data_IF_223162845680
#
_entry.id   IF_223162845680
#
_cell.length_a   1.000
_cell.length_b   1.000
_cell.length_c   1.000
_cell.angle_alpha   90.00
_cell.angle_beta   90.00
_cell.angle_gamma   90.00
#
_symmetry.space_group_name_H-M   'P 1'
#
loop_
_entity.id
_entity.type
_entity.pdbx_description
1 polymer ?
#
# COMPACT_ATOMS: atom_id res chain seq x y z
N UNK A 1 -0.42 28.29 32.12
CA UNK A 1 -0.86 26.80 32.68
C UNK A 1 -1.58 25.80 31.44
N UNK A 2 -2.73 26.32 31.44
CA UNK A 2 -3.58 25.56 30.80
C UNK A 2 -3.51 25.45 29.43
N UNK A 3 -2.68 26.55 28.39
CA UNK A 3 -2.85 26.50 27.20
C UNK A 3 -1.24 25.99 26.90
N UNK A 4 -0.43 25.52 27.66
CA UNK A 4 0.92 24.87 27.23
C UNK A 4 0.56 23.20 27.67
N UNK A 5 -0.51 22.88 28.63
CA UNK A 5 -0.83 22.09 28.63
C UNK A 5 -1.67 21.46 27.35
N UNK A 6 -2.46 21.91 26.55
CA UNK A 6 -3.38 22.09 25.53
C UNK A 6 -2.57 21.96 24.62
N UNK A 7 -1.68 22.65 24.14
CA UNK A 7 -0.48 22.76 23.42
C UNK A 7 0.34 21.05 22.96
N UNK A 8 0.64 20.53 24.03
CA UNK A 8 1.42 19.47 24.67
C UNK A 8 0.46 18.62 24.34
N UNK A 9 -0.85 18.47 24.60
CA UNK A 9 -1.81 17.11 24.67
C UNK A 9 -2.20 17.10 22.85
N UNK A 10 -1.97 18.11 22.41
CA UNK A 10 -2.51 18.03 20.93
C UNK A 10 -0.93 17.52 20.16
N UNK A 11 0.18 18.17 20.71
CA UNK A 11 1.60 17.22 19.45
C UNK A 11 1.19 15.66 20.27
N UNK A 12 0.88 15.35 21.37
CA UNK A 12 1.18 13.67 21.16
C UNK A 12 -0.19 13.15 20.51
N UNK A 13 -1.39 14.19 20.68
CA UNK A 13 -2.44 12.93 19.91
C UNK A 13 -1.97 13.29 18.56
N UNK A 14 -1.69 14.11 18.00
CA UNK A 14 -1.11 14.03 16.57
C UNK A 14 -0.23 13.50 16.48
N UNK A 15 0.94 13.47 16.91
CA UNK A 15 2.09 11.98 16.84
C UNK A 15 1.78 10.79 16.92
N UNK A 16 0.77 10.30 17.97
CA UNK A 16 0.44 9.23 18.07
C UNK A 16 -0.63 8.69 16.82
N UNK A 17 -1.35 9.31 16.39
CA UNK A 17 -2.03 9.32 14.81
C UNK A 17 -0.74 9.28 13.58
N UNK A 18 -0.03 9.75 13.49
CA UNK A 18 0.77 9.63 12.80
C UNK A 18 1.84 8.42 12.60
N UNK A 19 2.01 8.00 14.22
CA UNK A 19 3.11 6.68 14.50
C UNK A 19 1.91 5.25 13.87
N UNK A 20 0.60 5.37 14.27
CA UNK A 20 -0.13 4.36 14.76
C UNK A 20 -0.22 4.16 12.77
N UNK A 21 -0.69 5.21 11.67
CA UNK A 21 -0.73 5.11 10.75
C UNK A 21 0.28 4.54 9.75
N UNK A 22 1.96 5.06 10.45
CA UNK A 22 3.12 4.20 9.67
C UNK A 22 3.12 2.78 10.13
N UNK A 23 2.88 2.80 11.48
CA UNK A 23 2.84 1.72 11.86
C UNK A 23 1.70 0.39 11.45
N UNK A 24 0.37 0.87 10.47
CA UNK A 24 -0.24 -0.10 9.92
C UNK A 24 -0.16 0.08 8.88
N UNK A 25 0.56 1.13 8.35
CA UNK A 25 1.41 1.09 6.64
C UNK A 25 2.30 -0.33 6.77
N UNK A 26 3.32 0.03 7.82
CA UNK A 26 4.44 -1.54 7.60
C UNK A 26 3.77 -2.50 7.53
N UNK A 27 2.64 -2.78 8.83
CA UNK A 27 2.05 -3.56 9.04
C UNK A 27 1.54 -4.45 7.70
N UNK A 28 0.70 -3.97 6.95
CA UNK A 28 -0.55 -3.63 5.89
C UNK A 28 0.96 -4.39 4.66
N UNK A 29 1.89 -3.71 4.42
CA UNK A 29 3.01 -3.88 3.29
C UNK A 29 3.49 -5.36 3.22
N UNK A 30 3.61 -5.29 4.97
CA UNK A 30 4.00 -6.90 5.20
C UNK A 30 3.35 -7.93 4.72
N UNK A 31 2.43 -7.63 5.62
CA UNK A 31 1.16 -8.58 5.27
C UNK A 31 0.81 -9.19 3.84
N UNK A 32 0.73 -7.60 2.70
CA UNK A 32 0.64 -7.56 1.49
C UNK A 32 1.62 -8.91 0.74
N UNK A 33 2.86 -8.42 1.29
CA UNK A 33 4.08 -8.71 0.14
C UNK A 33 4.56 -10.96 0.91
N UNK A 34 3.91 -10.62 1.79
CA UNK A 34 3.54 -12.58 1.92
C UNK A 34 2.82 -12.87 1.37
N UNK A 35 1.54 -12.28 1.11
CA UNK A 35 0.27 -12.79 0.57
C UNK A 35 1.08 -13.11 -1.15
N UNK A 36 1.40 -11.95 -1.88
CA UNK A 36 2.35 -12.07 -3.10
C UNK A 36 2.94 -12.90 -3.56
N UNK A 37 4.12 -12.97 -2.36
CA UNK A 37 5.28 -14.14 -2.50
C UNK A 37 4.33 -15.53 -2.34
N UNK A 38 3.14 -15.82 -1.47
CA UNK A 38 2.78 -17.07 -1.68
C UNK A 38 1.67 -17.36 -2.90
N UNK A 39 1.57 -16.36 -3.18
CA UNK A 39 0.66 -16.92 -4.58
C UNK A 39 1.18 -17.14 -5.86
N UNK A 40 2.45 -16.09 -6.24
CA UNK A 40 3.11 -16.14 -6.97
C UNK A 40 4.55 -17.51 -7.30
N UNK A 41 4.32 -18.17 -5.70
CA UNK A 41 5.91 -19.30 -6.16
C UNK A 41 4.92 -20.63 -5.44
N UNK A 42 3.99 -21.02 -5.37
CA UNK A 42 2.79 -21.98 -4.35
C UNK A 42 3.71 -23.31 -4.74
N UNK A 43 4.53 -23.77 -5.78
CA UNK A 43 5.49 -25.39 -5.24
C UNK A 43 6.63 -24.57 -4.88
N UNK A 44 7.35 -23.17 -4.18
CA UNK A 44 8.19 -23.28 -3.28
C UNK A 44 8.12 -23.74 -1.51
N UNK A 45 8.61 -24.36 -1.02
CA UNK A 45 8.38 -24.88 0.12
C UNK A 45 8.52 -23.58 0.91
N UNK A 46 9.42 -23.11 0.76
CA UNK A 46 9.83 -21.87 1.48
C UNK A 46 8.46 -20.94 1.73
N UNK A 47 7.81 -20.52 0.91
CA UNK A 47 6.48 -19.66 0.63
C UNK A 47 5.06 -20.30 1.36
N UNK A 48 5.48 -21.70 1.82
CA UNK A 48 4.25 -22.34 2.72
C UNK A 48 4.06 -21.82 3.76
N UNK A 49 4.76 -21.47 4.95
CA UNK A 49 4.13 -20.99 6.01
C UNK A 49 3.84 -19.09 5.74
N UNK A 50 3.15 -18.74 4.87
CA UNK A 50 3.36 -17.22 4.99
C UNK A 50 1.95 -17.14 4.81
N UNK A 51 0.99 -17.71 4.29
CA UNK A 51 -0.43 -17.56 4.53
C UNK A 51 -0.53 -17.52 6.06
N UNK A 52 0.16 -18.53 7.15
CA UNK A 52 -0.36 -18.34 8.53
C UNK A 52 0.13 -17.11 9.06
N UNK A 53 1.50 -16.71 8.73
CA UNK A 53 1.69 -15.40 9.20
C UNK A 53 1.19 -14.32 8.45
N UNK A 54 0.13 -14.06 7.33
CA UNK A 54 -0.87 -13.19 7.02
C UNK A 54 -1.89 -13.62 7.91
N UNK A 55 -2.28 -14.52 8.55
CA UNK A 55 -3.47 -14.19 9.26
C UNK A 55 -3.18 -13.50 10.52
N UNK A 56 -1.85 -14.10 11.35
CA UNK A 56 -2.26 -13.86 12.38
C UNK A 56 -0.99 -12.06 12.32
N UNK A 57 -1.11 -11.18 11.11
CA UNK A 57 -0.80 -9.72 11.10
C UNK A 57 -2.48 -9.16 11.02
N UNK A 58 -3.74 -9.95 10.33
CA UNK A 58 -4.78 -9.38 10.43
C UNK A 58 -5.60 -8.56 11.56
N UNK A 59 -5.26 -9.58 12.80
CA UNK A 59 -6.26 -8.55 14.29
C UNK A 59 -5.28 -7.55 14.71
N UNK A 60 -4.13 -7.23 14.20
CA UNK A 60 -2.98 -6.06 14.82
C UNK A 60 -3.70 -5.22 13.75
N UNK A 61 -3.95 -5.51 12.57
CA UNK A 61 -4.28 -4.48 11.53
C UNK A 61 -5.68 -3.64 11.70
N UNK A 62 -6.92 -4.55 12.25
CA UNK A 62 -8.10 -3.57 12.64
C UNK A 62 -7.65 -3.11 13.97
N UNK A 63 -6.67 -3.70 15.03
CA UNK A 63 -6.46 -3.23 16.00
C UNK A 63 -6.12 -1.23 16.18
N UNK A 64 -5.02 -1.13 15.11
CA UNK A 64 -4.90 -0.16 14.71
C UNK A 64 -5.74 0.65 14.15
N UNK A 65 -6.61 0.45 12.68
CA UNK A 65 -7.50 1.27 12.57
C UNK A 65 -8.37 1.68 13.65
N UNK A 66 -8.69 0.89 14.51
CA UNK A 66 -9.96 1.46 15.81
C UNK A 66 -9.23 2.01 16.37
N UNK A 67 -7.95 2.61 17.07
CA UNK A 67 -6.89 3.44 17.55
C UNK A 67 -6.86 4.92 16.43
N UNK A 68 -6.51 4.52 15.27
CA UNK A 68 -6.24 5.43 14.29
C UNK A 68 -7.98 6.59 14.18
N UNK A 69 -9.00 5.71 14.22
CA UNK A 69 -10.02 6.67 14.55
C UNK A 69 -10.46 6.90 15.81
N UNK A 70 -10.39 6.61 16.53
CA UNK A 70 -10.55 7.29 18.05
C UNK A 70 -9.45 8.77 18.01
N UNK A 71 -8.60 8.20 17.79
CA UNK A 71 -7.53 9.46 17.35
C UNK A 71 -7.80 10.64 16.97
N UNK A 72 -8.35 10.22 15.45
CA UNK A 72 -8.68 11.41 14.90
C UNK A 72 -9.96 12.08 14.81
N UNK A 73 -10.75 11.43 15.89
CA UNK A 73 -12.26 11.90 16.10
C UNK A 73 -11.51 12.73 17.33
N UNK A 74 -11.07 12.63 18.63
CA UNK A 74 -10.34 13.26 19.40
C UNK A 74 -9.44 14.44 18.96
N UNK A 75 -8.57 14.39 18.15
CA UNK A 75 -8.38 15.79 17.47
C UNK A 75 -9.15 16.51 16.82
N UNK A 76 -10.22 16.40 16.02
CA UNK A 76 -11.54 16.83 15.65
C UNK A 76 -12.22 17.60 16.68
N UNK A 77 -12.41 17.01 17.84
CA UNK A 77 -13.26 17.83 18.29
C UNK A 77 -12.51 18.94 19.11
N UNK A 78 -11.51 18.97 19.25
CA UNK A 78 -10.50 20.30 19.65
C UNK A 78 -10.42 21.44 19.15
N UNK A 79 -10.76 21.45 17.80
CA UNK A 79 -11.19 22.34 17.01
C UNK A 79 -10.37 23.22 16.59
N UNK A 80 -8.92 22.89 16.95
CA UNK A 80 -7.55 24.54 16.76
C UNK A 80 -6.79 23.57 15.73
N UNK A 81 -7.09 23.43 14.84
CA UNK A 81 -6.18 23.06 13.80
C UNK A 81 -6.10 23.65 12.64
N UNK A 82 -5.07 24.03 12.36
CA UNK A 82 -4.68 24.56 10.52
C UNK A 82 -5.38 23.86 9.16
N UNK A 83 -5.81 24.16 8.42
CA UNK A 83 -6.36 23.60 7.31
C UNK A 83 -4.96 22.10 6.43
N UNK A 84 -3.71 22.54 6.55
CA UNK A 84 -3.50 20.94 6.41
C UNK A 84 -2.89 20.25 7.46
N UNK A 85 -3.38 20.65 8.93
CA UNK A 85 -3.44 19.37 10.05
C UNK A 85 -5.17 19.18 9.71
N UNK A 86 -6.31 19.54 9.38
CA UNK A 86 -7.54 19.24 9.31
C UNK A 86 -7.44 18.31 7.51
N UNK A 87 -6.75 18.47 6.78
CA UNK A 87 -6.57 17.82 5.60
C UNK A 87 -5.74 16.26 6.42
N UNK A 88 -4.85 16.68 6.73
CA UNK A 88 -4.10 15.30 7.03
C UNK A 88 -4.95 14.38 8.26
N UNK A 89 -5.62 14.78 8.92
CA UNK A 89 -6.43 13.69 9.84
C UNK A 89 -7.84 13.30 9.01
N UNK A 90 -8.24 14.19 8.28
CA UNK A 90 -9.33 13.74 7.13
C UNK A 90 -8.62 12.04 6.55
N UNK A 91 -7.63 13.01 5.62
CA UNK A 91 -7.04 11.83 4.42
C UNK A 91 -6.30 10.41 5.55
N UNK A 92 -5.93 10.65 6.72
CA UNK A 92 -5.35 9.87 7.50
C UNK A 92 -6.70 8.52 8.11
N UNK A 93 -7.86 9.18 8.36
CA UNK A 93 -9.48 8.06 8.53
C UNK A 93 -9.19 7.48 6.94
N UNK A 94 -9.47 7.84 5.99
CA UNK A 94 -9.68 7.43 4.72
C UNK A 94 -8.53 6.87 4.24
N UNK A 95 -7.33 7.00 4.05
CA UNK A 95 -5.90 6.06 3.90
C UNK A 95 -5.93 4.84 4.69
N UNK A 96 -6.26 4.73 6.54
CA UNK A 96 -6.22 3.58 7.16
C UNK A 96 -7.88 2.82 6.82
N UNK A 97 -8.74 3.34 6.29
CA UNK A 97 -9.69 2.28 5.63
C UNK A 97 -9.33 1.93 4.74
N UNK A 98 -8.29 2.83 3.81
CA UNK A 98 -8.18 1.95 2.22
C UNK A 98 -6.94 0.57 2.70
N UNK A 99 -5.87 1.13 3.71
CA UNK A 99 -5.13 -0.08 4.43
C UNK A 99 -5.36 -1.02 5.07
N UNK A 100 -6.33 -1.10 5.73
CA UNK A 100 -8.06 -2.18 6.26
C UNK A 100 -7.85 -2.95 4.97
N UNK A 101 -8.30 -2.27 3.87
CA UNK A 101 -9.10 -3.12 3.04
C UNK A 101 -7.54 -3.76 2.14
N UNK A 102 -6.46 -3.52 2.53
CA UNK A 102 -5.41 -3.69 1.42
C UNK A 102 -5.28 -5.18 2.68
N UNK A 103 -5.17 -4.80 3.34
CA UNK A 103 -5.00 -6.37 5.03
C UNK A 103 -6.28 -7.47 4.93
N UNK A 104 -7.50 -6.93 4.41
CA UNK A 104 -8.13 -8.09 4.34
C UNK A 104 -8.19 -9.04 2.54
N UNK A 105 -7.92 -7.95 1.15
CA UNK A 105 -7.09 -8.94 0.40
C UNK A 105 -6.06 -9.21 0.48
N UNK A 106 -5.29 -9.18 1.28
CA UNK A 106 -3.92 -9.86 1.50
C UNK A 106 -4.10 -11.25 2.02
N UNK A 107 -5.41 -11.24 3.32
CA UNK A 107 -5.64 -12.42 3.84
C UNK A 107 -6.73 -13.18 3.11
N UNK A 108 -7.56 -12.48 1.78
CA UNK A 108 -8.47 -13.19 1.10
C UNK A 108 -7.29 -14.16 -0.19
N UNK A 109 -6.08 -13.31 -0.73
CA UNK A 109 -4.55 -13.69 -1.69
C UNK A 109 -4.16 -15.11 -0.97
N UNK A 110 -3.69 -15.10 0.50
CA UNK A 110 -3.56 -15.74 1.15
C UNK A 110 -4.34 -17.10 1.39
N UNK A 111 -5.38 -17.41 1.34
CA UNK A 111 -7.05 -18.27 1.55
C UNK A 111 -6.30 -19.05 0.15
N UNK A 112 -6.04 -17.95 -0.70
CA UNK A 112 -6.37 -18.84 -2.19
C UNK A 112 -5.06 -19.55 -2.22
N UNK A 113 -3.99 -18.94 -2.09
CA UNK A 113 -2.39 -19.81 -2.24
C UNK A 113 -2.74 -21.16 -1.09
N UNK A 114 -3.83 -20.93 0.08
CA UNK A 114 -3.76 -22.24 0.55
C UNK A 114 -4.54 -23.40 -0.14
N UNK A 115 -5.61 -22.93 -0.92
CA UNK A 115 -6.21 -24.00 -1.33
C UNK A 115 -5.86 -24.03 -2.46
N UNK A 116 -4.75 -23.36 -3.32
CA UNK A 116 -4.16 -23.37 -4.66
C UNK A 116 -2.84 -24.67 -4.43
N UNK A 117 -2.31 -24.55 -3.22
CA UNK A 117 -1.32 -26.00 -2.96
C UNK A 117 -2.47 -27.17 -2.76
N UNK A 118 -3.27 -27.06 -2.22
CA UNK A 118 -3.79 -28.64 -2.18
C UNK A 118 -4.54 -28.89 -3.36
N UNK A 119 -5.07 -28.34 -4.47
CA UNK A 119 -5.26 -28.72 -5.85
C UNK A 119 -3.79 -28.84 -7.05
N UNK A 120 -3.62 -30.38 -7.37
CA UNK A 120 -2.92 -31.14 -8.16
C UNK A 120 -2.95 -30.77 -9.55
N UNK A 121 -1.91 -30.37 -10.11
CA UNK A 121 -2.30 -30.10 -11.45
C UNK A 121 -2.36 -28.32 -12.15
N UNK A 122 -2.49 -27.22 -10.66
CA UNK A 122 -2.66 -26.20 -10.60
C UNK A 122 -1.60 -25.69 -11.49
N UNK A 123 -2.10 -24.82 -12.85
CA UNK A 123 -0.85 -24.26 -13.43
C UNK A 123 -1.36 -22.81 -13.52
N UNK A 124 0.04 -22.24 -12.95
CA UNK A 124 0.01 -20.88 -12.42
C UNK A 124 0.38 -19.82 -14.11
N UNK A 125 -0.90 -19.21 -13.94
CA UNK A 125 -0.68 -18.10 -15.26
C UNK A 125 0.98 -16.98 -15.14
N UNK A 126 1.10 -17.42 -16.52
CA UNK A 126 2.34 -16.58 -16.83
C UNK A 126 2.63 -15.17 -16.56
N UNK A 127 1.23 -14.99 -16.95
CA UNK A 127 1.28 -13.26 -16.60
C UNK A 127 0.90 -12.87 -14.64
N UNK A 128 0.61 -13.73 -14.08
CA UNK A 128 0.26 -13.16 -12.54
C UNK A 128 1.66 -12.96 -11.86
N UNK A 129 2.69 -13.47 -12.08
CA UNK A 129 3.97 -12.87 -11.60
C UNK A 129 4.32 -11.92 -12.26
N UNK A 130 4.34 -10.95 -13.24
CA UNK A 130 4.21 -9.87 -12.96
C UNK A 130 3.16 -8.80 -12.97
N UNK A 131 1.55 -9.45 -12.61
CA UNK A 131 0.70 -9.05 -12.37
C UNK A 131 0.97 -8.37 -10.59
N UNK A 132 1.45 -9.11 -10.10
CA UNK A 132 1.83 -8.87 -8.89
C UNK A 132 2.95 -8.50 -7.94
N UNK A 133 4.04 -8.09 -9.18
CA UNK A 133 4.80 -7.44 -8.81
C UNK A 133 4.57 -5.94 -9.29
N UNK A 134 3.74 -5.28 -10.56
CA UNK A 134 3.25 -3.90 -10.51
C UNK A 134 2.22 -3.82 -9.30
N UNK A 135 1.31 -4.30 -8.74
CA UNK A 135 0.98 -4.13 -7.63
C UNK A 135 1.83 -4.10 -6.38
N UNK A 136 2.56 -4.85 -6.21
CA UNK A 136 3.50 -4.62 -5.01
C UNK A 136 4.17 -3.02 -5.13
N UNK A 137 4.19 -2.99 -6.60
CA UNK A 137 5.22 -1.31 -6.75
C UNK A 137 4.28 -0.16 -6.83
N UNK A 138 2.60 -0.30 -6.95
CA UNK A 138 1.65 0.97 -6.74
C UNK A 138 1.86 1.00 -4.88
N UNK A 139 1.82 -0.40 -4.33
CA UNK A 139 1.34 0.20 -2.99
C UNK A 139 2.57 0.57 -2.30
N UNK A 140 3.99 0.00 -2.16
CA UNK A 140 5.27 0.38 -1.99
C UNK A 140 5.41 1.89 -2.19
N UNK A 141 4.99 2.59 -3.32
CA UNK A 141 4.90 3.73 -4.06
C UNK A 141 4.07 5.06 -3.32
N UNK A 142 2.64 4.31 -3.01
CA UNK A 142 2.06 5.02 -2.13
C UNK A 142 2.13 4.88 -0.96
N UNK A 143 2.76 4.05 -0.24
CA UNK A 143 2.81 4.15 1.23
C UNK A 143 4.41 4.83 1.00
N UNK A 144 5.08 4.69 0.38
CA UNK A 144 6.40 5.37 0.27
C UNK A 144 5.96 7.34 0.30
N UNK A 145 4.87 7.52 -0.43
CA UNK A 145 4.22 9.16 -0.38
C UNK A 145 3.82 8.90 0.39
N UNK A 146 3.10 8.82 1.50
CA UNK A 146 2.57 8.58 2.88
C UNK A 146 3.58 9.42 3.87
N UNK A 147 4.50 8.28 3.73
CA UNK A 147 5.53 8.62 4.91
C UNK A 147 6.91 9.39 4.35
N UNK A 148 6.91 10.16 3.20
CA UNK A 148 7.66 11.43 2.69
C UNK A 148 6.53 12.62 2.60
N UNK A 149 5.26 12.34 2.70
CA UNK A 149 4.51 13.54 2.38
C UNK A 149 4.64 13.46 0.76
N UNK A 150 5.35 12.91 -0.03
CA UNK A 150 5.64 13.28 -1.41
C UNK A 150 4.24 13.14 -2.39
N UNK A 151 3.86 14.28 -2.69
CA UNK A 151 2.38 14.16 -3.85
C UNK A 151 3.16 14.12 -5.17
N UNK A 152 3.97 14.17 -5.96
CA UNK A 152 5.02 13.93 -7.03
C UNK A 152 5.14 12.07 -7.04
N UNK A 153 5.37 11.39 -5.99
CA UNK A 153 5.22 10.07 -5.61
C UNK A 153 3.95 9.38 -6.06
N UNK A 154 3.32 10.37 -5.69
CA UNK A 154 1.73 9.70 -5.13
C UNK A 154 1.24 9.56 -7.01
N UNK A 155 1.38 10.78 -7.26
CA UNK A 155 1.06 10.86 -8.68
C UNK A 155 1.20 10.13 -9.89
N UNK A 156 2.51 9.16 -9.65
CA UNK A 156 3.10 8.25 -10.16
C UNK A 156 2.47 7.05 -10.36
N UNK A 157 1.85 6.63 -9.11
CA UNK A 157 0.71 5.76 -8.64
C UNK A 157 -0.49 5.35 -9.89
N UNK A 158 -1.08 6.63 -9.67
CA UNK A 158 -2.15 7.13 -10.72
C UNK A 158 -1.82 6.59 -12.32
N UNK A 159 -0.87 6.87 -12.30
CA UNK A 159 -0.26 6.72 -13.87
C UNK A 159 -0.33 4.91 -14.12
N UNK A 160 -0.10 4.41 -13.14
CA UNK A 160 0.09 3.17 -13.12
C UNK A 160 -1.00 1.98 -13.37
N UNK A 161 -2.30 2.85 -13.07
CA UNK A 161 -3.31 1.91 -12.66
C UNK A 161 -3.47 0.69 -13.46
N UNK A 162 -3.90 1.59 -15.11
CA UNK A 162 -3.70 0.66 -15.86
C UNK A 162 -3.23 -0.50 -16.01
N UNK A 163 -2.12 -0.36 -16.16
CA UNK A 163 -1.27 -1.78 -15.61
C UNK A 163 -1.20 -3.17 -15.28
N UNK A 164 -2.19 -2.61 -14.42
CA UNK A 164 -3.12 -4.07 -13.54
C UNK A 164 -4.35 -4.42 -13.88
N UNK A 165 -5.07 -4.09 -14.56
CA UNK A 165 -5.79 -4.04 -15.42
C UNK A 165 -6.03 -4.89 -16.83
N UNK A 166 -5.29 -4.29 -17.25
CA UNK A 166 -4.59 -5.30 -18.41
C UNK A 166 -4.10 -6.07 -17.91
N UNK A 167 -2.76 -6.55 -17.37
CA UNK A 167 -2.88 -8.43 -16.68
C UNK A 167 -3.91 -8.93 -16.57
N UNK A 168 -4.93 -8.46 -15.36
CA UNK A 168 -5.77 -9.07 -15.45
C UNK A 168 -7.30 -9.76 -16.05
N UNK A 169 -6.57 -8.78 -17.46
CA UNK A 169 -7.69 -9.37 -18.87
C UNK A 169 -7.23 -10.27 -19.40
N UNK A 170 -5.57 -10.39 -19.47
CA UNK A 170 -4.97 -11.32 -20.36
C UNK A 170 -4.79 -12.49 -19.53
N UNK A 171 -4.96 -12.53 -18.08
CA UNK A 171 -4.61 -13.83 -17.17
C UNK A 171 -6.58 -14.31 -17.36
N UNK A 172 -7.43 -13.46 -17.57
CA UNK A 172 -8.46 -14.42 -17.84
C UNK A 172 -9.18 -14.64 -18.82
N UNK A 173 -8.78 -14.44 -19.84
CA UNK A 173 -8.76 -14.93 -21.53
C UNK A 173 -8.22 -16.09 -21.24
N UNK A 174 -6.71 -16.43 -20.84
CA UNK A 174 -6.17 -17.52 -20.87
C UNK A 174 -6.45 -18.62 -19.69
N UNK A 175 -7.12 -17.96 -19.08
CA UNK A 175 -8.12 -19.20 -17.88
C UNK A 175 -9.14 -19.51 -17.93
N UNK A 176 -9.99 -18.54 -19.05
CA UNK A 176 -11.24 -19.07 -19.52
C UNK A 176 -10.78 -20.00 -20.73
N UNK A 177 -9.86 -19.96 -21.47
CA UNK A 177 -9.23 -20.92 -22.99
C UNK A 177 -9.15 -22.15 -22.14
N UNK A 178 -8.31 -22.16 -20.71
CA UNK A 178 -7.95 -23.38 -20.28
C UNK A 178 -9.48 -24.14 -19.63
N UNK A 179 -9.86 -23.69 -18.97
CA UNK A 179 -11.09 -24.31 -18.48
C UNK A 179 -12.21 -24.56 -19.20
N UNK A 180 -12.46 -24.18 -20.51
CA UNK A 180 -13.04 -24.60 -21.88
C UNK A 180 -12.36 -26.08 -22.16
N UNK A 181 -11.11 -25.99 -22.41
CA UNK A 181 -10.34 -26.94 -23.11
C UNK A 181 -10.21 -28.02 -22.49
N UNK A 182 -10.18 -28.07 -20.37
CA UNK A 182 -9.87 -29.22 -19.60
C UNK A 182 -10.81 -28.75 -18.71
N UNK A 183 -11.94 -29.58 -18.45
CA UNK A 183 -12.77 -29.34 -17.07
C UNK A 183 -11.96 -29.64 -15.62
N UNK A 184 -10.93 -30.36 -15.89
CA UNK A 184 -10.36 -30.44 -14.62
C UNK A 184 -9.13 -29.13 -14.21
N UNK A 185 -9.57 -28.26 -14.84
CA UNK A 185 -8.86 -27.00 -14.59
C UNK A 185 -9.80 -26.01 -14.24
N UNK A 186 -10.90 -26.15 -13.95
CA UNK A 186 -11.99 -25.24 -13.58
C UNK A 186 -11.81 -24.76 -12.41
N UNK A 187 -11.38 -25.54 -11.40
CA UNK A 187 -11.38 -25.21 -10.14
C UNK A 187 -10.42 -24.67 -9.74
N UNK A 188 -9.01 -24.72 -9.73
CA UNK A 188 -7.88 -23.87 -10.10
C UNK A 188 -8.25 -23.21 -10.85
N UNK A 189 -8.71 -22.59 -12.11
CA UNK A 189 -8.86 -21.75 -12.47
C UNK A 189 -9.53 -20.61 -11.95
N UNK A 190 -10.64 -20.67 -11.29
CA UNK A 190 -11.53 -20.13 -10.24
C UNK A 190 -10.78 -19.05 -9.50
N UNK A 191 -10.06 -20.78 -8.79
CA UNK A 191 -9.05 -19.82 -7.71
C UNK A 191 -8.16 -18.67 -8.03
N UNK A 192 -7.70 -18.66 -9.64
CA UNK A 192 -6.84 -17.67 -9.89
C UNK A 192 -7.38 -16.49 -10.77
N UNK A 193 -8.71 -16.32 -10.95
CA UNK A 193 -9.51 -15.55 -11.34
C UNK A 193 -9.91 -14.47 -9.93
N UNK A 194 -10.03 -15.25 -8.70
CA UNK A 194 -10.44 -15.06 -7.37
C UNK A 194 -9.29 -13.67 -7.27
N UNK A 195 -8.03 -14.59 -7.04
CA UNK A 195 -6.51 -13.95 -7.10
C UNK A 195 -6.17 -12.76 -7.34
N UNK A 196 -6.52 -12.88 -9.21
CA UNK A 196 -6.44 -11.64 -9.39
C UNK A 196 -7.47 -10.74 -9.32
N UNK A 197 -8.41 -10.61 -9.53
CA UNK A 197 -9.73 -10.03 -8.78
C UNK A 197 -9.19 -9.21 -7.60
N UNK A 198 -8.43 -10.11 -6.85
CA UNK A 198 -7.63 -9.56 -5.17
C UNK A 198 -6.85 -8.82 -5.30
N UNK A 199 -5.88 -8.50 -6.51
CA UNK A 199 -4.84 -7.76 -6.63
C UNK A 199 -5.10 -6.92 -7.18
N UNK A 200 -6.16 -6.54 -8.25
CA UNK A 200 -6.27 -5.58 -9.01
C UNK A 200 -7.63 -4.47 -8.04
N UNK A 201 -8.33 -4.85 -6.80
CA UNK A 201 -8.54 -4.38 -5.52
C UNK A 201 -7.83 -3.43 -5.04
N UNK A 202 -6.41 -4.61 -5.01
CA UNK A 202 -5.43 -3.83 -4.26
C UNK A 202 -4.46 -2.75 -4.46
N UNK A 203 -4.56 -3.17 -5.66
CA UNK A 203 -3.82 -1.63 -7.10
C UNK A 203 -4.99 -0.30 -6.42
N UNK A 204 -6.63 -0.23 -6.79
CA UNK A 204 -7.64 0.62 -6.49
C UNK A 204 -7.30 1.19 -5.06
N UNK A 205 -6.63 0.53 -4.33
CA UNK A 205 -6.97 0.91 -2.92
C UNK A 205 -5.28 2.14 -2.74
N UNK A 206 -4.65 1.21 -3.53
CA UNK A 206 -3.12 1.98 -3.59
C UNK A 206 -3.58 3.05 -4.30
N UNK A 207 -4.19 3.43 -5.46
CA UNK A 207 -4.61 4.80 -6.22
C UNK A 207 -5.34 5.47 -5.05
N UNK A 208 -6.56 5.10 -4.30
CA UNK A 208 -7.20 5.95 -3.47
C UNK A 208 -6.39 6.57 -2.10
N UNK A 209 -5.31 6.03 -2.03
CA UNK A 209 -4.11 6.28 -0.88
C UNK A 209 -3.64 7.60 -1.09
N UNK A 210 -2.89 7.36 -2.87
CA UNK A 210 -2.64 7.95 -3.68
C UNK A 210 -3.28 9.62 -3.90
N UNK A 211 -4.32 9.46 -4.48
CA UNK A 211 -4.80 10.21 -4.22
C UNK A 211 -5.11 11.52 -2.78
N UNK A 212 -5.05 10.55 -2.10
CA UNK A 212 -5.51 10.91 -0.62
C UNK A 212 -4.41 12.12 0.14
N UNK A 213 -3.06 11.74 -0.52
CA UNK A 213 -1.68 11.72 0.23
C UNK A 213 -1.73 13.57 -1.32
N UNK A 214 -2.47 13.28 -2.24
CA UNK A 214 -2.41 14.89 -3.02
C UNK A 214 -3.01 15.22 -2.34
N UNK A 215 -4.44 14.85 -2.13
CA UNK A 215 -5.55 16.07 -1.61
C UNK A 215 -4.53 16.74 0.18
N UNK A 216 -4.28 15.45 0.71
CA UNK A 216 -3.49 16.28 2.13
C UNK A 216 -2.65 17.04 1.44
N UNK A 217 -1.06 16.79 0.98
CA UNK A 217 -0.42 18.08 0.25
C UNK A 217 -1.10 19.19 -0.04
N UNK A 218 -1.37 18.88 -1.65
CA UNK A 218 -1.23 19.92 -2.26
C UNK A 218 -3.14 20.73 -2.04
N UNK A 219 -3.79 20.15 -1.16
CA UNK A 219 -5.31 20.77 -1.46
C UNK A 219 -6.02 20.33 -2.54
N UNK A 220 -5.41 19.71 -3.40
CA UNK A 220 -6.43 19.34 -4.71
C UNK A 220 -7.09 18.21 -4.69
N UNK A 221 -8.51 17.98 -5.38
CA UNK A 221 -8.73 16.88 -5.52
C UNK A 221 -9.17 16.21 -6.77
N UNK A 222 -7.98 15.23 -6.83
CA UNK A 222 -7.78 14.65 -8.38
C UNK A 222 -8.55 13.34 -8.23
N UNK A 223 -9.23 13.50 -7.94
CA UNK A 223 -10.29 12.19 -8.08
C UNK A 223 -11.04 11.72 -8.70
N UNK A 224 -11.53 10.35 -9.91
CA UNK A 224 -12.12 10.69 -11.14
C UNK A 224 -11.42 11.11 -12.66
N UNK A 225 -10.57 11.38 -12.23
CA UNK A 225 -9.68 12.25 -13.27
C UNK A 225 -10.11 13.42 -13.15
N UNK A 226 -10.59 14.43 -12.18
CA UNK A 226 -10.48 15.59 -11.97
C UNK A 226 -9.34 16.22 -11.86
N UNK A 227 -8.30 15.94 -11.26
CA UNK A 227 -7.02 15.90 -11.62
C UNK A 227 -6.03 15.72 -12.65
N UNK A 228 -6.23 15.56 -13.61
CA UNK A 228 -5.32 15.43 -14.87
C UNK A 228 -5.07 16.94 -15.78
N UNK A 229 -5.98 17.88 -15.26
CA UNK A 229 -6.13 18.93 -15.70
C UNK A 229 -5.67 20.16 -14.91
N UNK A 230 -4.31 19.83 -14.28
CA UNK A 230 -3.50 20.74 -13.59
C UNK A 230 -2.81 21.75 -14.43
N UNK A 231 -3.21 22.46 -15.31
CA UNK A 231 -2.64 23.27 -16.36
C UNK A 231 -1.17 23.29 -15.53
N UNK A 232 0.34 23.72 -16.23
CA UNK A 232 1.58 24.17 -15.83
C UNK A 232 1.77 25.32 -15.22
N UNK A 233 0.71 26.47 -15.09
CA UNK A 233 0.35 27.45 -14.19
C UNK A 233 0.07 26.80 -13.09
N UNK A 234 -0.49 26.13 -12.22
CA UNK A 234 -0.65 26.29 -11.42
C UNK A 234 0.42 25.14 -10.20
N UNK A 235 0.87 24.29 -10.86
CA UNK A 235 2.02 23.64 -10.46
C UNK A 235 3.27 24.60 -9.96
N UNK A 236 3.36 25.96 -10.79
CA UNK A 236 4.91 26.67 -10.62
C UNK A 236 4.39 27.50 -9.05
N UNK A 237 3.04 28.04 -9.05
CA UNK A 237 3.05 28.67 -7.99
C UNK A 237 2.69 27.29 -6.35
N UNK A 238 1.93 26.65 -6.44
CA UNK A 238 2.72 25.37 -5.62
C UNK A 238 3.71 24.92 -5.06
N UNK A 239 4.78 24.91 -6.08
CA UNK A 239 6.43 24.38 -5.69
C UNK A 239 6.86 25.69 -5.48
N UNK A 240 6.72 26.85 -5.17
CA UNK A 240 7.22 27.79 -4.61
C UNK A 240 6.98 27.85 -3.17
N UNK A 241 6.05 27.64 -2.28
CA UNK A 241 5.58 27.37 -1.39
C UNK A 241 5.74 26.36 -0.19
N UNK A 242 6.52 24.77 -1.07
CA UNK A 242 6.90 23.66 -0.42
C UNK A 242 8.23 23.78 0.37
N UNK A 243 8.44 23.56 1.07
CA UNK A 243 10.09 23.76 1.83
C UNK A 243 10.36 22.65 1.37
N UNK A 244 11.93 23.32 0.58
CA UNK A 244 12.57 22.51 -0.11
C UNK A 244 13.04 21.06 0.84
N UNK A 245 12.53 19.85 1.34
CA UNK A 245 13.25 18.92 1.63
C UNK A 245 13.65 17.77 1.21
N UNK A 246 14.71 17.95 0.03
CA UNK A 246 15.79 17.20 -0.45
C UNK A 246 17.29 17.21 -0.58
N UNK A 247 17.34 17.07 1.08
CA UNK A 247 19.38 17.14 0.75
C UNK A 247 19.66 16.08 1.68
N UNK A 248 18.83 15.56 2.99
CA UNK A 248 19.15 14.99 4.17
C UNK A 248 19.00 13.42 3.85
N UNK A 249 18.70 12.75 3.12
CA UNK A 249 18.06 11.32 2.98
C UNK A 249 19.15 10.10 2.48
N UNK A 250 20.43 10.74 2.30
CA UNK A 250 21.41 9.60 1.54
C UNK A 250 22.79 9.41 2.89
N UNK A 251 22.72 10.04 3.52
CA UNK A 251 24.05 9.09 4.68
C UNK A 251 23.84 8.33 5.67
N UNK A 252 22.61 7.46 5.99
CA UNK A 252 22.70 5.98 6.51
C UNK A 252 22.77 4.68 6.40
N UNK A 253 23.21 4.63 4.99
CA UNK A 253 23.94 3.01 4.68
C UNK A 253 25.30 2.88 3.73
N UNK A 254 26.48 3.50 4.33
CA UNK A 254 27.39 2.87 4.19
C UNK A 254 28.29 3.11 5.49
N UNK A 255 28.35 1.99 6.39
CA UNK A 255 29.37 2.27 7.54
C UNK A 255 29.85 0.52 7.45
N UNK A 256 30.26 -0.09 6.70
CA UNK A 256 30.61 -1.29 6.67
C UNK A 256 32.14 -1.33 6.40
N UNK A 257 33.10 -1.11 6.93
CA UNK A 257 34.56 -1.45 6.76
C UNK A 257 34.81 -2.89 7.21
N UNK A 258 34.95 -3.86 6.15
CA UNK A 258 35.69 -4.34 6.28
C UNK A 258 37.46 -4.46 5.62
N UNK A 259 38.23 -4.30 6.52
CA UNK A 259 39.53 -4.27 6.82
C UNK A 259 39.69 -5.60 5.62
N UNK A 260 40.72 -4.92 4.59
CA UNK A 260 41.67 -6.20 4.25
C UNK A 260 42.77 -6.15 4.67
N UNK A 261 43.76 -6.68 5.53
CA UNK A 261 44.84 -6.32 5.79
C UNK A 261 45.24 -7.70 4.97
N UNK A 262 46.33 -7.13 3.61
CA UNK A 262 47.42 -8.26 2.85
C UNK A 262 48.85 -7.15 3.00
N UNK A 263 49.50 -7.35 3.51
CA UNK A 263 50.54 -8.08 3.49
C UNK A 263 51.90 -7.23 4.02
N UNK A 264 52.15 -8.55 4.52
CA UNK A 264 54.07 -8.97 4.71
C UNK A 264 55.00 -7.65 5.19
N UNK A 265 55.21 -7.83 6.22
CA UNK A 265 56.70 -7.56 6.50
C UNK A 265 56.88 -8.69 7.37
#
# INVERSE_FOLDING_TARGET
MAAATSSLTETVLYETLVNYLISMTRTVESAMNRALDSIVSLENPRTASLPSEVFLLEPRINEMEIVIDEHAVRLLRRGSYSDDELRLIVSALKITNDLERIGDLAVNLAQRAVSLREMPGAQLPEELAPMAAAVRAMVSRSLGALIFRNAKMAAVVLESDDVVDNYRDAIFEKLMENMTQQASQVSSGLQFVLATRHLERIADHATNIAEDIIYWVRGLDVRHGRGHVVSPEVSAEADQQAPDITENSYELHSGVNIARDTTRA
#
